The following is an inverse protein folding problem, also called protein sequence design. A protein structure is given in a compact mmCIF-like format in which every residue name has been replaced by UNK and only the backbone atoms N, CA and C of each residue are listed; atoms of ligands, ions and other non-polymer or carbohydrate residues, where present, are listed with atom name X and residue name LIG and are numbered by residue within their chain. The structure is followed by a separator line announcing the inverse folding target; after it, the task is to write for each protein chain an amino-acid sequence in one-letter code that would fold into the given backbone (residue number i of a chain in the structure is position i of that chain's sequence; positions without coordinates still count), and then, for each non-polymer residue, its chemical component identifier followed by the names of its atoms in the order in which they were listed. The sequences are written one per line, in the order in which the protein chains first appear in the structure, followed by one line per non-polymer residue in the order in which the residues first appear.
data_IF_280209201661
#
_entry.id   IF_280209201661
#
_cell.length_a   1.000
_cell.length_b   1.000
_cell.length_c   1.000
_cell.angle_alpha   90.00
_cell.angle_beta   90.00
_cell.angle_gamma   90.00
#
_symmetry.space_group_name_H-M   'P 1'
#
loop_
_entity.id
_entity.type
_entity.pdbx_description
1 polymer ?
#
# COMPACT_ATOMS: atom_id res chain seq x y z
N UNK A 1 -17.35 20.25 24.88
CA UNK A 1 -15.81 20.19 24.98
C UNK A 1 -14.80 20.33 24.00
N UNK A 2 -13.67 21.29 24.23
CA UNK A 2 -12.66 21.48 23.12
C UNK A 2 -11.97 20.49 23.25
N UNK A 3 -11.47 20.16 21.59
CA UNK A 3 -10.40 18.97 21.16
C UNK A 3 -9.45 19.36 22.57
N UNK A 4 -8.88 20.38 23.05
CA UNK A 4 -8.08 20.79 23.71
C UNK A 4 -7.95 20.02 25.09
N UNK A 5 -9.58 19.96 25.52
CA UNK A 5 -9.69 19.05 26.73
C UNK A 5 -9.57 17.86 26.67
N UNK A 6 -10.35 17.23 25.72
CA UNK A 6 -10.57 16.00 24.82
C UNK A 6 -9.38 14.77 25.28
N UNK A 7 -8.27 15.48 24.80
CA UNK A 7 -7.03 15.17 24.72
C UNK A 7 -6.50 14.78 25.65
N UNK A 8 -6.81 15.48 26.77
CA UNK A 8 -5.96 15.45 27.99
C UNK A 8 -6.16 14.14 28.69
N UNK A 9 -7.18 13.03 28.19
CA UNK A 9 -7.35 11.91 28.49
C UNK A 9 -6.53 10.70 27.63
N UNK A 10 -5.62 11.16 27.05
CA UNK A 10 -4.55 10.85 26.46
C UNK A 10 -3.34 10.89 27.24
N UNK A 11 -2.50 9.30 26.88
CA UNK A 11 -1.15 9.39 27.61
C UNK A 11 -0.26 10.64 27.31
N UNK A 12 0.58 11.44 28.17
CA UNK A 12 0.99 12.40 28.16
C UNK A 12 2.65 12.09 28.75
N UNK A 13 3.70 12.00 27.38
CA UNK A 13 4.58 11.30 27.29
C UNK A 13 5.55 12.26 28.56
N UNK A 14 5.44 13.04 29.14
CA UNK A 14 5.95 13.87 30.49
C UNK A 14 5.15 13.00 31.62
N UNK A 15 4.84 12.05 32.04
CA UNK A 15 4.45 11.53 32.42
C UNK A 15 5.48 9.88 32.63
N UNK A 16 6.51 9.61 32.06
CA UNK A 16 7.02 8.98 32.13
C UNK A 16 6.65 7.45 31.94
N UNK A 17 7.72 5.85 31.93
CA UNK A 17 7.30 4.86 31.77
C UNK A 17 6.51 4.05 32.45
N UNK A 18 6.39 5.42 33.75
CA UNK A 18 4.63 4.95 34.70
C UNK A 18 3.29 5.48 34.28
N UNK A 19 3.19 5.91 32.74
CA UNK A 19 2.42 6.57 32.41
C UNK A 19 0.94 5.38 32.34
N UNK A 20 0.07 5.10 33.13
CA UNK A 20 -0.95 4.45 33.14
C UNK A 20 -2.12 4.55 32.01
N UNK A 21 -2.25 4.08 31.09
CA UNK A 21 -3.30 4.29 30.21
C UNK A 21 -4.56 3.74 30.92
N UNK A 22 -5.26 4.94 31.07
CA UNK A 22 -6.50 4.81 31.43
C UNK A 22 -7.67 4.51 30.32
N UNK A 23 -7.89 3.03 30.00
CA UNK A 23 -8.15 2.47 29.01
C UNK A 23 -9.84 3.23 29.10
N UNK A 24 -10.92 3.24 29.90
CA UNK A 24 -12.03 3.77 29.79
C UNK A 24 -12.19 5.37 30.12
N UNK A 25 -11.23 6.45 29.92
CA UNK A 25 -11.37 7.12 30.11
C UNK A 25 -10.49 7.80 28.33
N UNK A 26 -9.93 7.17 28.01
CA UNK A 26 -8.97 7.23 26.10
C UNK A 26 -10.95 6.47 25.25
N UNK A 27 -11.52 5.25 26.04
CA UNK A 27 -12.85 5.27 25.13
C UNK A 27 -13.68 6.38 25.25
N UNK A 28 -14.04 7.29 26.31
CA UNK A 28 -14.64 8.05 26.15
C UNK A 28 -14.91 9.66 25.77
N UNK A 29 -13.19 9.21 25.86
CA UNK A 29 -12.71 10.79 24.79
C UNK A 29 -12.80 10.73 23.09
N UNK A 30 -12.68 9.06 22.61
CA UNK A 30 -13.16 9.17 21.54
C UNK A 30 -14.80 8.93 21.01
N UNK A 31 -15.01 8.49 22.11
CA UNK A 31 -16.66 9.30 21.80
C UNK A 31 -16.91 10.48 21.60
N UNK A 32 -16.67 11.10 22.75
CA UNK A 32 -16.42 12.69 22.85
C UNK A 32 -16.58 13.20 21.42
N UNK A 33 -15.03 12.97 20.90
CA UNK A 33 -14.65 13.38 19.29
C UNK A 33 -15.68 12.89 18.34
N UNK A 34 -16.32 12.22 18.40
CA UNK A 34 -17.36 11.27 17.21
C UNK A 34 -18.32 12.53 17.16
N UNK A 35 -19.06 12.29 18.84
CA UNK A 35 -20.42 13.25 18.82
C UNK A 35 -20.02 14.59 18.58
N UNK A 36 -18.49 15.28 18.82
CA UNK A 36 -18.70 16.17 18.42
C UNK A 36 -18.10 16.86 16.55
N UNK A 37 -18.41 15.37 16.06
CA UNK A 37 -18.03 15.49 14.34
C UNK A 37 -17.30 16.52 13.95
N UNK A 38 -17.37 17.09 12.77
CA UNK A 38 -16.30 17.53 11.63
C UNK A 38 -16.04 19.11 12.81
N UNK A 39 -16.45 19.47 13.43
CA UNK A 39 -16.08 20.57 14.52
C UNK A 39 -14.62 20.33 15.13
N UNK A 40 -14.84 19.15 15.99
CA UNK A 40 -13.96 18.66 16.84
C UNK A 40 -12.95 17.94 16.12
N UNK A 41 -13.32 17.44 15.31
CA UNK A 41 -12.37 16.86 14.41
C UNK A 41 -11.54 17.60 13.88
N UNK A 42 -11.29 18.87 13.07
CA UNK A 42 -11.04 19.86 12.92
C UNK A 42 -10.17 21.05 14.05
N UNK A 43 -10.33 20.98 15.26
CA UNK A 43 -9.68 21.25 16.29
C UNK A 43 -8.60 20.20 16.37
N UNK A 44 -9.05 19.12 16.40
CA UNK A 44 -7.81 18.18 16.55
C UNK A 44 -7.22 17.67 15.58
N UNK A 45 -7.22 17.88 14.87
CA UNK A 45 -6.47 18.13 13.14
C UNK A 45 -5.44 19.60 13.40
N UNK A 46 -5.84 20.33 13.99
CA UNK A 46 -5.37 21.95 14.29
C UNK A 46 -4.26 21.68 15.27
N UNK A 47 -4.27 21.01 16.44
CA UNK A 47 -3.56 20.16 17.02
C UNK A 47 -2.44 19.61 16.62
N UNK A 48 -2.18 19.10 15.25
CA UNK A 48 -1.40 18.12 15.37
C UNK A 48 0.38 19.41 14.52
N UNK A 49 1.77 19.16 15.05
CA UNK A 49 2.26 19.89 14.75
C UNK A 49 3.44 19.02 14.19
N UNK A 50 4.39 19.91 12.83
CA UNK A 50 5.40 19.36 12.28
C UNK A 50 6.41 19.01 13.37
N UNK A 51 7.15 18.10 12.89
CA UNK A 51 8.11 17.35 14.09
C UNK A 51 9.21 19.06 14.47
N UNK A 52 9.01 18.46 15.87
CA UNK A 52 9.98 19.21 16.41
C UNK A 52 9.61 21.03 17.06
N UNK A 53 8.01 20.79 16.36
CA UNK A 53 7.31 22.29 16.68
C UNK A 53 6.49 22.35 17.88
N UNK A 54 6.70 21.28 18.87
CA UNK A 54 5.95 21.28 20.40
C UNK A 54 5.64 19.62 20.60
N UNK A 55 4.66 19.58 21.34
CA UNK A 55 4.05 18.20 21.75
C UNK A 55 2.91 18.29 21.33
N UNK A 56 2.35 16.95 20.79
CA UNK A 56 1.26 17.20 19.86
C UNK A 56 0.42 15.31 20.10
N UNK A 57 2.10 14.15 21.09
CA UNK A 57 1.88 13.41 20.85
C UNK A 57 0.34 12.70 21.33
N UNK A 58 -0.23 13.28 22.53
CA UNK A 58 -1.97 13.38 23.07
C UNK A 58 -2.96 13.54 21.88
N UNK A 59 -2.34 14.43 20.76
CA UNK A 59 -3.94 14.83 19.74
C UNK A 59 -3.62 14.21 18.74
N UNK A 60 -2.05 13.51 18.72
CA UNK A 60 -1.86 12.08 17.58
C UNK A 60 -2.23 10.94 17.74
N UNK A 61 -2.43 10.55 19.37
CA UNK A 61 -2.77 9.33 19.76
C UNK A 61 -4.71 9.35 19.84
N UNK A 62 -4.78 10.52 20.02
CA UNK A 62 -6.51 10.98 20.01
C UNK A 62 -7.11 10.44 18.73
N UNK A 63 -6.11 10.76 17.84
CA UNK A 63 -7.23 11.20 16.28
C UNK A 63 -6.22 9.79 15.58
N UNK A 64 -5.52 8.66 15.83
CA UNK A 64 -4.83 7.62 15.73
C UNK A 64 -6.29 6.13 16.71
N UNK A 65 -6.38 6.64 17.72
CA UNK A 65 -7.14 5.64 18.12
C UNK A 65 -8.67 5.85 17.48
N UNK A 66 -9.47 7.07 17.39
CA UNK A 66 -10.99 7.57 16.90
C UNK A 66 -10.62 6.49 15.28
N UNK A 67 -10.06 7.07 14.73
CA UNK A 67 -9.57 6.25 13.49
C UNK A 67 -9.58 4.55 13.51
N UNK A 68 -8.67 4.19 14.33
CA UNK A 68 -9.29 2.52 14.48
C UNK A 68 -10.61 2.20 15.10
N UNK A 69 -11.10 3.07 15.75
CA UNK A 69 -11.88 2.81 16.50
C UNK A 69 -13.16 2.78 15.48
N UNK A 70 -13.14 3.67 14.55
CA UNK A 70 -14.41 3.55 13.52
C UNK A 70 -14.07 2.93 12.19
N UNK A 71 -12.66 2.55 11.71
CA UNK A 71 -12.01 1.33 10.76
C UNK A 71 -12.79 0.05 11.03
N UNK A 72 -13.51 -0.41 12.40
CA UNK A 72 -13.78 -1.81 12.29
C UNK A 72 -15.47 -2.15 11.64
N UNK A 73 -15.49 -3.57 11.13
CA UNK A 73 -16.47 -3.39 10.18
C UNK A 73 -17.85 -3.31 10.38
N UNK A 74 -18.52 -3.16 11.59
CA UNK A 74 -19.98 -2.61 11.97
C UNK A 74 -20.18 -1.28 11.87
N UNK A 75 -19.03 -0.43 11.62
CA UNK A 75 -19.54 0.68 11.71
C UNK A 75 -18.85 1.92 10.35
N UNK A 76 -19.71 1.55 9.35
CA UNK A 76 -19.74 2.00 7.74
C UNK A 76 -20.19 3.28 8.13
N UNK A 77 -21.51 3.76 8.74
CA UNK A 77 -22.23 5.20 8.41
C UNK A 77 -21.05 6.03 9.70
N UNK A 78 -20.67 5.72 11.12
CA UNK A 78 -19.53 6.80 11.87
C UNK A 78 -18.34 6.71 11.08
N UNK A 79 -17.70 5.78 10.33
CA UNK A 79 -16.68 5.38 9.63
C UNK A 79 -16.25 6.41 8.56
N UNK A 80 -17.24 6.86 7.74
CA UNK A 80 -17.71 7.60 6.66
C UNK A 80 -17.82 8.77 6.59
N UNK A 81 -18.46 9.10 7.93
CA UNK A 81 -18.57 10.54 8.09
C UNK A 81 -17.01 11.01 9.00
N UNK A 82 -16.62 10.35 9.85
CA UNK A 82 -15.28 10.32 10.09
C UNK A 82 -14.21 10.35 9.34
N UNK A 83 -13.71 9.85 8.21
CA UNK A 83 -13.14 9.82 7.12
C UNK A 83 -13.37 10.76 6.02
N UNK A 84 -14.91 11.34 5.64
CA UNK A 84 -14.97 12.00 4.83
C UNK A 84 -14.23 13.71 5.56
N UNK A 85 -14.64 13.68 6.74
CA UNK A 85 -14.37 14.76 7.74
C UNK A 85 -12.80 15.01 7.39
N UNK A 86 -12.15 13.70 8.02
CA UNK A 86 -10.86 14.07 7.91
C UNK A 86 -10.08 14.11 6.55
N UNK A 87 -10.66 13.36 5.53
CA UNK A 87 -9.90 13.63 4.07
C UNK A 87 -10.06 15.05 3.60
N UNK A 88 -11.67 15.80 3.93
CA UNK A 88 -11.18 16.95 3.47
C UNK A 88 -10.86 18.08 4.56
N UNK A 89 -9.30 18.03 5.20
CA UNK A 89 -8.38 18.73 5.73
C UNK A 89 -6.91 18.32 5.10
N UNK A 90 -7.37 17.65 4.44
CA UNK A 90 -6.11 18.00 3.20
C UNK A 90 -5.80 18.61 2.53
N UNK A 91 -6.85 19.36 1.83
CA UNK A 91 -7.03 20.54 1.46
C UNK A 91 -6.37 21.85 1.81
N UNK A 92 -6.64 21.91 3.45
CA UNK A 92 -6.28 22.90 3.61
C UNK A 92 -4.91 23.10 3.83
N UNK A 93 -4.32 24.95 4.19
CA UNK A 93 -3.06 24.78 3.72
C UNK A 93 -2.19 24.45 5.10
N UNK A 94 -1.78 23.48 5.06
CA UNK A 94 -0.85 22.32 6.47
C UNK A 94 0.05 21.86 5.80
N UNK A 95 0.97 22.01 6.51
CA UNK A 95 2.31 21.31 6.53
C UNK A 95 2.63 20.16 5.92
N UNK A 96 3.34 19.38 5.27
CA UNK A 96 3.29 17.77 4.00
C UNK A 96 3.29 17.22 5.37
N UNK A 97 4.14 16.94 6.50
CA UNK A 97 4.60 16.26 7.45
C UNK A 97 3.35 15.93 8.33
N UNK A 98 1.70 16.79 8.33
CA UNK A 98 0.45 16.51 9.41
C UNK A 98 -0.52 16.11 7.81
N UNK A 99 -0.23 16.72 6.84
CA UNK A 99 -0.79 15.75 5.40
C UNK A 99 -0.35 14.63 5.84
N UNK A 100 0.88 14.18 5.47
CA UNK A 100 1.36 12.41 5.59
C UNK A 100 0.68 11.86 6.85
N UNK A 101 0.54 12.50 7.93
CA UNK A 101 0.33 11.97 9.22
C UNK A 101 -1.58 11.50 9.12
N UNK A 102 -1.94 12.74 8.64
CA UNK A 102 -3.64 12.60 7.88
C UNK A 102 -3.68 11.36 7.19
N UNK A 103 -2.95 11.10 5.99
CA UNK A 103 -2.88 10.14 4.95
C UNK A 103 -2.97 8.64 5.44
N UNK A 104 -1.88 8.61 6.74
CA UNK A 104 -1.81 7.24 7.49
C UNK A 104 -3.03 7.01 8.38
N UNK A 105 -3.75 8.03 8.80
CA UNK A 105 -5.04 7.89 9.85
C UNK A 105 -6.09 7.28 8.77
N UNK A 106 -6.09 7.91 7.08
CA UNK A 106 -6.99 7.36 6.48
C UNK A 106 -6.42 5.63 5.57
N UNK A 107 -5.33 5.37 5.80
CA UNK A 107 -5.04 4.00 5.61
C UNK A 107 -5.77 3.34 6.64
N UNK A 108 -5.73 3.94 7.62
CA UNK A 108 -6.73 2.77 8.92
C UNK A 108 -8.39 3.44 8.56
N UNK A 109 -8.84 3.75 8.07
CA UNK A 109 -10.35 4.17 8.44
C UNK A 109 -10.75 4.44 7.43
N UNK A 110 -10.22 4.69 5.93
CA UNK A 110 -10.51 5.25 4.45
C UNK A 110 -11.03 4.34 4.11
N UNK A 111 -12.15 5.07 3.20
CA UNK A 111 -12.85 4.29 2.12
C UNK A 111 -13.00 4.72 0.90
N UNK A 112 -13.71 3.83 -0.29
CA UNK A 112 -13.17 4.50 -1.64
C UNK A 112 -13.89 5.88 -1.72
N UNK A 113 -14.57 6.40 -1.22
CA UNK A 113 -15.29 8.06 -1.14
C UNK A 113 -14.01 8.49 -1.13
N UNK A 114 -12.96 8.10 0.13
CA UNK A 114 -12.09 9.42 0.03
C UNK A 114 -10.88 9.35 -0.73
N UNK A 115 -11.12 8.31 -2.16
CA UNK A 115 -9.59 7.96 -2.66
C UNK A 115 -9.76 9.51 -3.76
N UNK A 116 -10.69 10.12 -3.89
CA UNK A 116 -10.47 11.26 -4.36
C UNK A 116 -9.79 12.28 -3.82
N UNK A 117 -9.73 12.73 -2.59
CA UNK A 117 -9.01 13.48 -1.60
C UNK A 117 -7.15 12.97 -1.80
N UNK A 118 -7.49 11.50 -1.58
CA UNK A 118 -5.84 10.92 -1.41
C UNK A 118 -5.39 11.10 -2.59
N UNK A 119 -6.17 10.99 -3.58
CA UNK A 119 -5.77 10.18 -5.08
C UNK A 119 -4.25 11.88 -5.47
N UNK A 120 -4.58 12.90 -5.53
CA UNK A 120 -3.47 14.07 -5.93
C UNK A 120 -2.39 13.70 -5.22
N UNK A 121 -1.80 12.90 -4.14
CA UNK A 121 -0.77 13.19 -3.12
C UNK A 121 -0.03 11.57 -4.20
N UNK A 122 -0.58 11.19 -4.83
CA UNK A 122 0.20 10.24 -5.39
C UNK A 122 1.36 10.25 -6.49
N UNK A 123 1.61 11.20 -6.82
CA UNK A 123 2.46 12.31 -7.76
C UNK A 123 3.09 13.83 -7.03
N UNK A 124 3.16 13.31 -5.78
CA UNK A 124 3.52 14.77 -4.78
C UNK A 124 5.49 14.46 -5.43
N UNK A 125 5.71 15.66 -5.14
CA UNK A 125 7.16 15.58 -5.04
C UNK A 125 7.67 15.11 -3.53
N UNK A 126 7.02 14.87 -2.86
CA UNK A 126 7.51 14.57 -1.01
C UNK A 126 7.28 13.09 -1.35
N UNK A 127 8.64 12.13 -0.52
CA UNK A 127 8.18 11.12 -0.69
C UNK A 127 7.18 10.28 0.17
N UNK A 128 7.26 10.95 1.96
CA UNK A 128 6.15 10.82 2.42
C UNK A 128 4.61 11.17 1.95
N UNK A 129 4.55 11.85 0.91
CA UNK A 129 2.91 12.00 0.62
C UNK A 129 2.78 11.01 -0.18
N UNK A 130 3.64 10.83 -1.59
CA UNK A 130 3.16 9.55 -2.37
C UNK A 130 3.22 8.45 -2.01
N UNK A 131 4.18 8.28 -1.00
CA UNK A 131 4.21 6.70 -0.04
C UNK A 131 3.00 6.31 0.46
N UNK A 132 2.63 7.37 1.63
CA UNK A 132 1.11 7.27 2.45
C UNK A 132 -0.04 7.38 1.58
N UNK A 133 -0.18 8.06 0.03
CA UNK A 133 -1.06 8.08 -0.22
C UNK A 133 -1.39 6.91 -1.12
N UNK A 134 -0.59 5.90 -1.35
CA UNK A 134 -0.53 4.74 -2.35
C UNK A 134 -0.67 3.47 -1.58
N UNK A 135 -0.35 3.82 -0.16
CA UNK A 135 -0.60 2.59 0.96
C UNK A 135 -1.80 3.07 1.35
N UNK A 136 -2.38 4.16 1.57
CA UNK A 136 -3.93 4.71 2.26
C UNK A 136 -4.74 3.99 0.65
N UNK A 137 -4.44 4.38 -0.18
CA UNK A 137 -5.62 3.79 -1.26
C UNK A 137 -5.19 1.92 -1.51
N UNK A 138 -4.08 1.76 -1.28
CA UNK A 138 -3.81 0.26 -1.57
C UNK A 138 -4.48 -0.57 -0.33
N UNK A 139 -4.85 -0.24 0.82
CA UNK A 139 -5.41 -0.59 2.00
C UNK A 139 -7.27 -0.66 2.07
N UNK A 140 -7.22 0.21 1.28
CA UNK A 140 -9.27 0.35 0.99
C UNK A 140 -9.29 -0.41 -0.13
N UNK A 141 -8.68 -0.36 -0.86
CA UNK A 141 -8.72 -1.87 -1.75
C UNK A 141 -8.75 -1.53 -3.59
N UNK A 142 -9.30 -2.70 -4.09
CA UNK A 142 -9.65 -2.46 -5.26
C UNK A 142 -10.21 -1.64 -6.03
N UNK A 143 -11.86 -0.99 -5.07
CA UNK A 143 -12.32 0.39 -5.59
C UNK A 143 -11.47 1.92 -5.66
N UNK A 144 -10.37 1.77 -5.89
CA UNK A 144 -9.25 3.00 -5.92
C UNK A 144 -8.42 2.52 -6.96
N UNK A 145 -8.30 1.34 -7.70
CA UNK A 145 -7.69 1.17 -8.82
C UNK A 145 -7.55 2.38 -9.88
N UNK A 146 -8.68 2.83 -10.13
CA UNK A 146 -8.58 3.86 -11.13
C UNK A 146 -8.15 5.35 -10.69
N UNK A 147 -7.78 5.87 -9.47
CA UNK A 147 -6.74 6.34 -9.35
C UNK A 147 -5.30 6.19 -9.53
N UNK A 148 -5.00 4.99 -9.32
CA UNK A 148 -3.51 4.76 -9.72
C UNK A 148 -3.47 4.47 -11.41
N UNK A 149 -4.53 4.35 -12.14
CA UNK A 149 -4.40 4.26 -13.65
C UNK A 149 -3.75 5.41 -13.98
N UNK A 150 -5.26 6.26 -13.56
CA UNK A 150 -5.06 8.17 -13.99
C UNK A 150 -3.59 8.41 -13.30
N UNK A 151 -2.96 8.08 -12.71
CA UNK A 151 -1.80 9.17 -11.90
C UNK A 151 -0.59 8.48 -12.72
N UNK A 152 -0.71 7.19 -13.16
CA UNK A 152 0.16 6.33 -13.98
C UNK A 152 0.61 7.41 -15.10
N UNK A 153 -0.11 7.63 -16.11
CA UNK A 153 0.14 8.44 -17.08
C UNK A 153 1.14 10.12 -16.86
N UNK A 154 0.82 10.52 -15.42
CA UNK A 154 1.54 11.30 -15.38
C UNK A 154 2.84 11.59 -14.04
N UNK A 155 2.90 10.35 -13.74
CA UNK A 155 3.54 9.98 -12.55
C UNK A 155 5.19 10.22 -13.12
N UNK A 156 6.19 10.51 -12.45
CA UNK A 156 7.18 10.24 -13.06
C UNK A 156 8.76 10.18 -11.87
N UNK A 157 10.04 9.16 -11.90
CA UNK A 157 10.61 9.21 -10.78
C UNK A 157 10.19 8.53 -10.05
N UNK A 158 10.61 8.41 -8.91
CA UNK A 158 10.04 7.40 -7.41
C UNK A 158 8.62 7.52 -7.62
N UNK A 159 7.78 8.47 -7.32
CA UNK A 159 6.14 8.51 -7.85
C UNK A 159 5.66 7.22 -8.55
N UNK A 160 6.31 7.42 -9.88
CA UNK A 160 5.96 6.51 -10.91
C UNK A 160 5.97 4.92 -10.59
N UNK A 161 7.39 4.38 -10.02
CA UNK A 161 7.18 3.17 -9.29
C UNK A 161 6.19 3.01 -8.29
N UNK A 162 6.10 3.65 -7.17
CA UNK A 162 4.84 3.48 -6.29
C UNK A 162 3.68 3.30 -6.66
N UNK A 163 3.35 3.88 -7.85
CA UNK A 163 2.32 3.63 -8.54
C UNK A 163 2.23 2.63 -9.32
N UNK A 164 3.04 1.86 -9.89
CA UNK A 164 3.13 0.86 -10.66
C UNK A 164 3.28 -0.22 -9.77
N UNK A 165 3.82 -0.34 -8.90
CA UNK A 165 3.81 -1.37 -7.52
C UNK A 165 2.22 -1.17 -7.27
N UNK A 166 1.55 -0.11 -7.05
CA UNK A 166 0.26 0.12 -6.63
C UNK A 166 -0.87 -0.35 -7.63
N UNK A 167 -0.64 -0.71 -8.64
CA UNK A 167 -1.88 -1.51 -9.86
C UNK A 167 -0.98 -3.15 -9.53
N UNK A 168 0.29 -3.61 -9.21
CA UNK A 168 0.36 -4.67 -9.17
C UNK A 168 -0.14 -5.11 -7.93
N UNK A 169 -0.21 -4.29 -6.98
CA UNK A 169 -0.99 -4.42 -5.35
C UNK A 169 -2.63 -5.43 -5.48
N UNK A 170 -3.30 -4.23 -6.41
CA UNK A 170 -4.27 -4.51 -6.56
C UNK A 170 -4.74 -5.35 -7.70
N UNK A 171 -4.01 -6.18 -8.26
CA UNK A 171 -3.80 -7.12 -8.96
C UNK A 171 -4.43 -6.88 -10.71
N UNK A 172 -4.71 -5.27 -10.85
CA UNK A 172 -5.03 -4.64 -12.14
C UNK A 172 -5.11 -5.23 -13.44
N UNK A 173 -5.48 -6.07 -13.84
CA UNK A 173 -5.70 -7.07 -15.22
C UNK A 173 -5.81 -5.47 -16.39
N UNK A 174 -6.87 -4.81 -15.84
CA UNK A 174 -6.69 -3.72 -17.13
C UNK A 174 -5.09 -3.12 -17.08
N UNK A 175 -4.25 -3.14 -16.43
CA UNK A 175 -2.96 -2.45 -16.51
C UNK A 175 -2.01 -3.46 -17.02
N UNK A 176 -2.10 -4.53 -17.91
CA UNK A 176 -1.56 -5.35 -18.36
C UNK A 176 -0.41 -5.22 -19.31
N UNK A 177 -1.05 -3.58 -20.15
CA UNK A 177 -0.17 -3.25 -21.03
C UNK A 177 0.69 -2.18 -20.48
N UNK A 178 1.04 -1.53 -19.17
CA UNK A 178 1.73 -1.09 -18.30
C UNK A 178 2.51 -1.67 -17.86
N UNK A 179 2.24 -3.26 -17.52
CA UNK A 179 3.23 -3.84 -16.65
C UNK A 179 4.08 -4.56 -17.78
N UNK A 180 3.70 -4.53 -19.29
CA UNK A 180 4.41 -5.32 -20.40
C UNK A 180 5.36 -3.96 -21.06
N UNK A 181 5.18 -2.81 -20.71
CA UNK A 181 5.74 -1.70 -20.88
C UNK A 181 6.85 -1.50 -19.98
N UNK A 182 6.97 -1.39 -18.99
CA UNK A 182 7.38 -1.29 -17.97
C UNK A 182 8.21 -2.50 -17.75
N UNK A 183 7.68 -3.67 -18.09
CA UNK A 183 9.11 -4.64 -17.99
C UNK A 183 10.27 -4.87 -19.29
N UNK A 184 9.76 -3.56 -20.21
CA UNK A 184 11.02 -3.48 -21.17
C UNK A 184 11.90 -2.24 -20.82
N UNK A 185 12.11 -1.96 -19.71
CA UNK A 185 12.15 -0.47 -19.22
C UNK A 185 14.00 -0.68 -19.16
N UNK A 186 14.84 0.19 -19.52
CA UNK A 186 15.97 -0.01 -19.11
C UNK A 186 16.43 0.66 -17.26
N UNK A 187 15.38 1.12 -16.61
CA UNK A 187 15.56 1.30 -15.37
C UNK A 187 15.22 -0.42 -14.34
N UNK A 188 15.82 -0.48 -13.65
CA UNK A 188 16.04 -2.00 -13.21
C UNK A 188 14.43 -2.21 -12.35
N UNK A 189 14.37 -1.36 -11.11
CA UNK A 189 13.65 -1.25 -10.47
C UNK A 189 12.28 -1.17 -11.36
N UNK A 190 11.70 -0.24 -12.54
CA UNK A 190 10.50 -0.40 -12.92
C UNK A 190 10.76 -1.62 -13.90
N UNK A 191 11.55 -1.86 -14.38
CA UNK A 191 11.60 -3.35 -15.03
C UNK A 191 10.79 -4.66 -14.25
N UNK A 192 11.47 -4.69 -12.85
CA UNK A 192 10.88 -5.45 -11.89
C UNK A 192 9.56 -5.45 -11.61
N UNK A 193 9.16 -4.39 -11.21
CA UNK A 193 8.16 -3.74 -10.71
C UNK A 193 6.71 -4.46 -12.33
N UNK A 194 7.64 -3.91 -13.33
CA UNK A 194 6.30 -4.22 -14.67
C UNK A 194 6.20 -6.32 -14.41
N UNK A 195 7.28 -6.84 -14.24
CA UNK A 195 7.71 -8.04 -14.37
C UNK A 195 6.73 -8.80 -12.72
N UNK A 196 6.85 -8.09 -12.16
CA UNK A 196 6.02 -8.63 -10.67
C UNK A 196 4.98 -8.28 -10.53
N UNK A 197 3.81 -7.06 -11.23
CA UNK A 197 2.84 -6.81 -11.75
C UNK A 197 2.22 -7.67 -12.57
N UNK A 198 2.59 -8.33 -14.01
CA UNK A 198 2.43 -9.45 -14.72
C UNK A 198 2.08 -10.94 -14.15
N UNK A 199 3.07 -11.03 -12.70
CA UNK A 199 2.88 -12.16 -12.19
C UNK A 199 2.02 -12.09 -11.18
N UNK A 200 1.95 -10.65 -10.92
CA UNK A 200 0.23 -10.65 -9.58
C UNK A 200 -0.88 -10.76 -10.24
N UNK A 201 -1.22 -10.47 -11.89
CA UNK A 201 -2.30 -10.62 -12.26
C UNK A 201 -2.84 -11.84 -12.56
N UNK A 202 -1.40 -12.71 -12.77
CA UNK A 202 -1.49 -14.15 -13.39
C UNK A 202 -1.49 -14.69 -14.66
N UNK A 203 -0.67 -13.34 -15.76
CA UNK A 203 -0.89 -13.43 -16.97
C UNK A 203 0.11 -14.92 -17.62
N UNK A 204 -0.34 -15.51 -17.94
CA UNK A 204 0.49 -16.53 -18.67
C UNK A 204 0.83 -16.89 -19.64
N UNK A 205 -0.04 -15.63 -20.90
CA UNK A 205 0.69 -15.47 -21.73
C UNK A 205 1.92 -14.67 -21.75
N UNK A 206 2.29 -13.80 -21.00
CA UNK A 206 3.45 -13.08 -20.70
C UNK A 206 4.36 -14.32 -20.04
N UNK A 207 4.56 -15.07 -19.58
CA UNK A 207 5.54 -16.07 -19.12
C UNK A 207 6.48 -15.70 -20.13
N UNK A 208 6.66 -16.01 -21.32
CA UNK A 208 7.59 -16.26 -22.04
C UNK A 208 8.58 -14.65 -21.73
N UNK A 209 7.98 -13.82 -21.44
CA UNK A 209 8.75 -12.43 -21.15
C UNK A 209 9.18 -12.08 -20.42
N UNK A 210 8.53 -12.77 -18.87
CA UNK A 210 9.28 -12.96 -17.71
C UNK A 210 10.31 -13.86 -17.92
N UNK A 211 10.61 -14.76 -18.45
CA UNK A 211 11.49 -15.83 -18.90
C UNK A 211 13.06 -14.97 -19.33
N UNK A 212 12.38 -15.18 -20.49
CA UNK A 212 13.51 -13.86 -21.36
C UNK A 212 14.31 -13.02 -20.77
N UNK A 213 13.29 -12.41 -19.59
CA UNK A 213 14.17 -11.16 -19.29
C UNK A 213 15.12 -11.57 -17.91
N UNK A 214 14.31 -13.08 -17.09
CA UNK A 214 14.82 -13.16 -16.32
C UNK A 214 16.25 -14.28 -16.26
N UNK A 215 16.18 -14.42 -17.92
CA UNK A 215 17.56 -14.82 -18.86
C UNK A 215 18.88 -13.63 -19.21
N UNK A 216 18.60 -12.61 -19.33
CA UNK A 216 18.99 -11.63 -19.12
C UNK A 216 19.69 -10.78 -18.34
N UNK A 217 18.97 -10.89 -17.34
CA UNK A 217 19.08 -10.42 -15.62
C UNK A 217 20.46 -10.81 -15.26
N UNK A 218 21.13 -10.33 -14.60
CA UNK A 218 22.13 -10.63 -13.82
C UNK A 218 21.95 -10.44 -12.20
N UNK A 219 22.62 -10.83 -11.28
CA UNK A 219 22.84 -10.54 -10.10
C UNK A 219 21.36 -10.43 -9.36
N UNK A 220 21.12 -9.73 -8.74
CA UNK A 220 20.06 -9.06 -8.24
C UNK A 220 18.53 -9.32 -8.83
N UNK A 221 18.91 -9.04 -10.36
CA UNK A 221 17.46 -8.69 -11.09
C UNK A 221 17.21 -10.00 -11.56
N UNK A 222 18.19 -10.99 -11.94
CA UNK A 222 17.84 -12.20 -12.28
C UNK A 222 17.05 -12.81 -11.15
N UNK A 223 18.12 -12.93 -9.70
CA UNK A 223 16.88 -13.22 -8.57
C UNK A 223 15.83 -12.92 -8.56
N UNK A 224 15.36 -11.82 -8.79
CA UNK A 224 13.96 -11.19 -8.72
C UNK A 224 12.52 -11.88 -9.39
N UNK A 225 13.69 -11.87 -11.24
CA UNK A 225 13.37 -12.07 -11.75
C UNK A 225 12.39 -13.63 -12.55
N UNK A 226 13.27 -14.66 -11.36
CA UNK A 226 13.84 -15.87 -12.05
C UNK A 226 12.40 -16.51 -11.04
N UNK A 227 12.45 -15.56 -9.55
CA UNK A 227 11.61 -15.95 -8.42
C UNK A 227 10.24 -15.24 -8.90
N UNK A 228 9.92 -14.14 -9.60
CA UNK A 228 8.78 -13.97 -10.46
C UNK A 228 7.93 -15.13 -11.48
N UNK A 229 8.83 -15.56 -12.09
CA UNK A 229 8.53 -16.95 -12.83
C UNK A 229 7.79 -17.97 -11.78
N UNK A 230 8.63 -18.65 -10.96
CA UNK A 230 8.21 -19.65 -10.14
C UNK A 230 6.70 -18.92 -9.40
N UNK A 231 6.56 -18.42 -8.84
CA UNK A 231 5.23 -17.51 -8.26
C UNK A 231 4.54 -17.31 -9.53
N UNK A 232 4.43 -17.29 -10.48
CA UNK A 232 3.58 -16.89 -12.09
C UNK A 232 3.40 -18.91 -11.94
N UNK A 233 4.31 -19.34 -11.84
CA UNK A 233 3.92 -21.10 -12.08
C UNK A 233 2.97 -21.70 -11.30
N UNK A 234 3.23 -21.03 -10.27
CA UNK A 234 2.20 -21.62 -8.92
C UNK A 234 1.07 -21.04 -9.07
N UNK A 235 0.55 -19.89 -8.94
CA UNK A 235 0.12 -18.76 -9.42
C UNK A 235 -1.10 -19.27 -10.20
N UNK A 236 -0.58 -20.23 -11.65
CA UNK A 236 -1.48 -20.76 -12.93
C UNK A 236 -1.71 -22.25 -12.58
N UNK A 237 -0.90 -22.42 -12.11
CA UNK A 237 -1.31 -24.00 -11.24
C UNK A 237 -2.11 -24.50 -10.34
N UNK A 238 -2.46 -22.87 -9.42
CA UNK A 238 -3.29 -22.61 -8.40
C UNK A 238 -4.91 -22.49 -9.17
N UNK A 239 -4.68 -22.12 -10.15
CA UNK A 239 -5.82 -21.82 -11.13
C UNK A 239 -6.54 -22.46 -12.29
N UNK A 240 -5.68 -24.14 -11.79
CA UNK A 240 -5.87 -25.28 -12.87
C UNK A 240 -5.26 -24.96 -14.09
N UNK A 241 -4.33 -24.16 -14.73
CA UNK A 241 -3.64 -23.79 -15.40
C UNK A 241 -2.43 -24.89 -16.06
N UNK A 242 -2.64 -26.12 -15.51
CA UNK A 242 -1.72 -27.27 -15.30
C UNK A 242 -0.20 -27.15 -16.40
N UNK A 243 -0.88 -27.00 -17.93
CA UNK A 243 0.00 -27.08 -18.84
C UNK A 243 1.06 -25.96 -18.92
N UNK A 244 0.19 -24.60 -18.63
CA UNK A 244 1.11 -23.12 -18.93
C UNK A 244 1.91 -23.09 -17.51
N UNK A 245 1.54 -23.79 -16.13
CA UNK A 245 2.57 -23.87 -15.31
C UNK A 245 3.85 -24.61 -15.49
N UNK A 246 3.26 -26.21 -16.19
CA UNK A 246 4.33 -27.08 -16.40
C UNK A 246 5.33 -26.32 -17.32
N UNK A 247 5.00 -25.58 -18.51
CA UNK A 247 6.30 -25.29 -19.43
C UNK A 247 6.88 -23.97 -18.38
N UNK A 248 6.56 -23.69 -17.78
CA UNK A 248 7.67 -22.02 -16.80
C UNK A 248 8.18 -23.15 -16.04
N UNK A 249 8.04 -24.04 -15.13
CA UNK A 249 8.62 -25.09 -14.66
C UNK A 249 9.80 -25.94 -15.61
N UNK A 250 9.42 -26.49 -16.27
CA UNK A 250 10.28 -27.18 -17.25
C UNK A 250 11.14 -26.36 -17.96
N UNK A 251 11.15 -25.20 -18.43
CA UNK A 251 12.22 -24.30 -18.64
C UNK A 251 13.15 -24.12 -17.99
N UNK A 252 12.97 -23.44 -16.34
CA UNK A 252 13.60 -23.62 -15.22
C UNK A 252 14.42 -24.55 -14.82
N UNK A 253 13.81 -25.54 -14.83
CA UNK A 253 14.53 -26.79 -14.67
C UNK A 253 15.72 -26.86 -15.74
N UNK A 254 15.49 -26.65 -16.70
CA UNK A 254 16.25 -27.00 -17.38
C UNK A 254 17.45 -25.90 -18.46
N UNK A 255 17.18 -24.62 -17.31
CA UNK A 255 18.06 -23.23 -17.89
C UNK A 255 18.89 -23.14 -16.76
N UNK A 256 18.51 -23.38 -15.27
CA UNK A 256 19.31 -23.02 -13.82
C UNK A 256 20.29 -24.11 -13.83
N UNK A 257 21.22 -23.80 -14.49
CA UNK A 257 22.66 -25.13 -14.35
C UNK A 257 23.62 -24.56 -13.66
N UNK A 258 23.27 -23.20 -12.88
CA UNK A 258 24.31 -22.70 -12.23
C UNK A 258 24.55 -23.34 -10.73
N UNK A 259 25.26 -23.89 -10.25
CA UNK A 259 25.30 -24.58 -8.62
C UNK A 259 24.56 -23.85 -7.77
N UNK A 260 24.59 -22.07 -7.75
CA UNK A 260 24.09 -21.31 -7.26
C UNK A 260 22.73 -21.10 -7.01
N UNK A 261 22.01 -21.74 -8.03
CA UNK A 261 20.44 -21.98 -8.44
C UNK A 261 19.88 -23.01 -8.43
N UNK A 262 20.56 -24.29 -7.56
CA UNK A 262 19.91 -25.79 -7.18
C UNK A 262 18.80 -25.31 -6.54
N UNK A 263 18.78 -24.51 -6.01
CA UNK A 263 17.38 -24.60 -5.17
C UNK A 263 15.93 -24.30 -6.28
N UNK A 264 15.96 -23.34 -7.68
CA UNK A 264 15.41 -23.19 -7.82
C UNK A 264 14.98 -24.23 -9.13
N UNK A 265 16.20 -24.99 -9.66
CA UNK A 265 15.47 -26.52 -10.15
C UNK A 265 15.04 -27.43 -9.44
N UNK A 266 15.04 -27.76 -8.10
CA UNK A 266 14.74 -28.25 -6.69
C UNK A 266 12.84 -28.25 -6.76
N UNK A 267 13.07 -26.43 -6.72
CA UNK A 267 11.49 -25.93 -6.86
C UNK A 267 10.81 -26.39 -8.09
N UNK A 268 11.40 -26.05 -9.29
CA UNK A 268 10.55 -26.48 -10.68
C UNK A 268 10.53 -27.76 -10.94
N UNK A 269 11.63 -28.75 -9.83
CA UNK A 269 10.81 -30.21 -10.39
C UNK A 269 9.75 -30.10 -9.25
N UNK A 270 9.57 -29.44 -8.20
CA UNK A 270 8.44 -30.53 -7.12
C UNK A 270 7.29 -29.57 -7.72
N UNK A 271 7.32 -28.40 -8.33
CA UNK A 271 6.34 -27.73 -9.30
C UNK A 271 5.91 -29.04 -10.41
N UNK A 272 6.91 -29.42 -11.09
CA UNK A 272 6.44 -30.58 -12.27
C UNK A 272 5.68 -31.42 -11.69
N UNK A 273 5.74 -32.48 -10.68
CA UNK A 273 4.77 -33.25 -9.73
C UNK A 273 3.77 -33.13 -9.43
N UNK A 274 3.64 -31.73 -9.37
CA UNK A 274 1.92 -31.13 -8.12
C UNK A 274 1.46 -30.97 -9.56
N UNK A 275 1.85 -30.50 -10.99
CA UNK A 275 0.80 -30.37 -12.10
C UNK A 275 0.39 -31.47 -13.11
N UNK A 276 1.63 -32.34 -13.13
CA UNK A 276 1.35 -33.90 -13.99
C UNK A 276 0.78 -34.76 -13.17
#
# INVERSE_FOLDING_TARGET
MSAKEIIKAFPDPKGGILNIIDKEACEKAVGQILEGGDKTLRELVGLILEPGKGNDVQARHALHATAIRVGGPDKKKVRRAFASSLASTLSDDRPKAVKGFILRQLQVCGGPEEGIAIAPYLTDGDEHLFEYSAQALQAIGPATVDHFRKAYSNAKGAPRLTVLQGLGVQRDKKSAGVFRAAAKENDLEIRLAGLWGLMRIASGEDAKLLLETAEKEKGWGRIKATGYCLQLAEALAAMGKKKEAARIYQHLRDTRKDPTEAHIREAAEQGLKQVG
#
